data_IF_529785278390
#
_entry.id   IF_529785278390
#
_cell.length_a   1.000
_cell.length_b   1.000
_cell.length_c   1.000
_cell.angle_alpha   90.00
_cell.angle_beta   90.00
_cell.angle_gamma   90.00
#
_symmetry.space_group_name_H-M   'P 1'
#
loop_
_entity.id
_entity.type
_entity.pdbx_description
1 polymer ?
#
# COMPACT_ATOMS: atom_id res chain seq x y z
N UNK A 1 -27.97 -17.23 -35.85
CA UNK A 1 -26.19 -17.34 -35.04
C UNK A 1 -26.40 -16.05 -34.19
N UNK A 2 -26.16 -16.08 -32.93
CA UNK A 2 -25.18 -15.33 -31.68
C UNK A 2 -25.61 -16.35 -30.56
N UNK A 3 -24.34 -16.69 -30.36
CA UNK A 3 -23.89 -17.18 -28.98
C UNK A 3 -22.82 -15.86 -28.82
N UNK A 4 -23.27 -14.67 -27.83
CA UNK A 4 -22.78 -13.97 -27.21
C UNK A 4 -21.85 -14.50 -26.00
N UNK A 5 -20.68 -14.66 -26.64
CA UNK A 5 -20.05 -14.94 -25.25
C UNK A 5 -19.78 -14.04 -24.13
N UNK A 6 -20.14 -14.00 -23.17
CA UNK A 6 -19.40 -13.12 -21.97
C UNK A 6 -18.11 -12.83 -21.46
N UNK A 7 -17.18 -12.66 -22.53
CA UNK A 7 -15.68 -12.74 -22.15
C UNK A 7 -15.79 -11.35 -22.44
N UNK A 8 -14.96 -10.31 -21.10
CA UNK A 8 -13.95 -8.89 -20.94
C UNK A 8 -15.17 -7.98 -20.56
N UNK A 9 -15.50 -8.10 -19.66
CA UNK A 9 -15.46 -6.81 -18.35
C UNK A 9 -14.07 -6.62 -17.61
N UNK A 10 -12.96 -6.40 -18.17
CA UNK A 10 -11.93 -6.15 -17.71
C UNK A 10 -11.95 -4.87 -17.13
N UNK A 11 -12.65 -4.28 -15.88
CA UNK A 11 -12.75 -2.66 -15.40
C UNK A 11 -11.55 -2.16 -16.17
N UNK A 12 -12.44 -0.98 -16.85
CA UNK A 12 -10.79 -0.08 -17.10
C UNK A 12 -10.72 0.98 -15.75
N UNK A 13 -8.97 0.43 -15.58
CA UNK A 13 -8.73 1.11 -13.93
C UNK A 13 -9.07 2.94 -14.26
N UNK A 14 -10.18 3.18 -13.61
CA UNK A 14 -10.16 4.74 -13.46
C UNK A 14 -8.64 5.41 -13.16
N UNK A 15 -9.17 6.47 -12.52
CA UNK A 15 -8.59 7.04 -11.79
C UNK A 15 -8.87 7.23 -10.32
N UNK A 16 -10.65 6.90 -10.25
CA UNK A 16 -10.91 6.73 -8.92
C UNK A 16 -11.18 5.21 -8.37
N UNK A 17 -10.72 4.33 -9.09
CA UNK A 17 -10.60 2.68 -8.55
C UNK A 17 -9.82 2.65 -7.39
N UNK A 18 -10.05 2.08 -6.11
CA UNK A 18 -10.35 1.80 -5.35
C UNK A 18 -10.27 3.20 -4.04
N UNK A 19 -10.56 4.00 -4.63
CA UNK A 19 -11.47 4.89 -3.99
C UNK A 19 -12.50 4.51 -2.65
N UNK A 20 -12.80 3.74 -2.23
CA UNK A 20 -13.50 3.44 -1.06
C UNK A 20 -12.62 2.42 -0.44
N UNK A 21 -11.90 1.93 -0.52
CA UNK A 21 -11.09 1.28 0.20
C UNK A 21 -9.86 1.93 0.86
N UNK A 22 -9.94 3.44 0.39
CA UNK A 22 -8.93 4.47 1.26
C UNK A 22 -9.99 5.28 2.20
N UNK A 23 -11.04 5.32 2.42
CA UNK A 23 -11.80 5.75 3.29
C UNK A 23 -11.77 5.53 4.14
N UNK A 24 -11.79 4.71 5.11
CA UNK A 24 -11.27 3.96 6.35
C UNK A 24 -9.29 3.95 6.60
N UNK A 25 -8.65 4.61 5.65
CA UNK A 25 -7.05 4.31 5.79
C UNK A 25 -6.74 5.67 5.83
N UNK A 26 -5.59 5.98 6.91
CA UNK A 26 -5.40 7.35 7.27
C UNK A 26 -4.06 7.44 7.38
N UNK A 27 -3.46 8.69 6.78
CA UNK A 27 -1.87 8.85 7.11
C UNK A 27 -1.57 8.65 8.92
N UNK A 28 -0.83 7.77 9.36
CA UNK A 28 -0.05 7.59 10.81
C UNK A 28 -0.70 6.88 11.08
N UNK A 29 -1.71 6.01 10.34
CA UNK A 29 -2.62 4.59 10.79
C UNK A 29 -1.31 3.24 10.36
N UNK A 30 -1.03 2.53 11.46
CA UNK A 30 -0.49 1.42 11.82
C UNK A 30 -1.05 0.43 10.53
N UNK A 31 -0.30 -0.26 10.00
CA UNK A 31 -1.10 -1.11 8.97
C UNK A 31 0.14 -2.59 9.05
N UNK A 32 -1.10 -3.34 8.40
CA UNK A 32 0.08 -4.60 7.94
C UNK A 32 -0.08 -5.03 6.58
N UNK A 33 0.75 -5.62 5.69
CA UNK A 33 0.43 -5.98 4.08
C UNK A 33 0.56 -6.92 3.47
N UNK A 34 -0.37 -7.47 3.12
CA UNK A 34 -0.78 -8.72 2.57
C UNK A 34 -0.09 -8.73 0.94
N UNK A 35 0.16 -10.30 0.77
CA UNK A 35 1.06 -11.05 1.75
C UNK A 35 2.06 -10.69 2.46
N UNK A 36 2.11 -11.40 3.51
CA UNK A 36 3.88 -11.27 4.06
C UNK A 36 4.00 -10.77 5.47
N UNK A 37 2.68 -10.29 6.04
CA UNK A 37 2.59 -9.83 7.31
C UNK A 37 3.30 -8.68 7.46
N UNK A 38 4.43 -7.61 6.63
CA UNK A 38 4.89 -6.64 6.95
C UNK A 38 4.50 -5.30 7.62
N UNK A 39 4.65 -5.04 8.71
CA UNK A 39 4.23 -3.99 9.33
C UNK A 39 4.81 -2.54 9.05
N UNK A 40 3.89 -1.55 8.99
CA UNK A 40 4.43 -0.16 8.73
C UNK A 40 3.52 0.82 9.48
N UNK A 41 4.01 2.48 9.01
CA UNK A 41 3.01 3.59 8.81
C UNK A 41 2.39 3.74 7.53
N UNK A 42 1.47 4.21 7.63
CA UNK A 42 0.47 4.64 6.00
C UNK A 42 1.33 6.26 6.53
N UNK A 43 2.39 6.82 5.68
CA UNK A 43 2.62 7.56 4.91
C UNK A 43 1.85 8.93 4.11
N UNK A 44 1.24 8.15 3.19
CA UNK A 44 0.64 8.40 1.74
C UNK A 44 -0.73 8.10 1.60
N UNK A 45 -1.67 8.69 1.32
CA UNK A 45 -3.08 7.92 0.62
C UNK A 45 -3.81 9.17 -0.60
N UNK A 46 -3.76 8.35 -1.42
CA UNK A 46 -4.42 8.83 -2.40
C UNK A 46 -3.67 8.62 -4.01
N UNK A 47 -4.19 9.37 -5.34
CA UNK A 47 -3.93 9.26 -6.45
C UNK A 47 -2.17 9.67 -6.75
N UNK A 48 -1.26 8.65 -7.12
CA UNK A 48 0.01 8.92 -7.65
C UNK A 48 0.19 9.26 -8.81
N UNK A 49 0.52 10.66 -9.89
CA UNK A 49 0.13 10.81 -11.23
C UNK A 49 1.48 9.85 -12.09
N UNK A 50 3.10 9.75 -11.03
CA UNK A 50 3.56 8.86 -11.56
C UNK A 50 3.39 7.34 -11.77
N UNK A 51 2.09 6.78 -11.38
CA UNK A 51 1.84 5.32 -10.90
C UNK A 51 1.11 5.19 -12.34
N UNK A 52 0.76 3.82 -12.05
CA UNK A 52 -0.84 3.43 -12.68
C UNK A 52 -1.84 4.13 -12.37
N UNK A 53 -2.98 4.65 -12.91
CA UNK A 53 -4.14 5.18 -12.59
C UNK A 53 -4.78 4.61 -11.02
N UNK A 54 -5.65 4.95 -10.54
CA UNK A 54 -6.36 4.33 -9.40
C UNK A 54 -5.49 5.49 -8.01
N UNK A 55 -6.37 5.09 -6.97
CA UNK A 55 -5.64 5.34 -5.42
C UNK A 55 -4.70 4.34 -5.17
N UNK A 56 -3.42 4.36 -4.35
CA UNK A 56 -2.38 4.07 -3.67
C UNK A 56 -1.98 4.30 -2.58
N UNK A 57 -1.57 3.89 -1.42
CA UNK A 57 -0.98 3.84 -0.21
C UNK A 57 -0.11 3.85 -0.46
N UNK A 58 0.93 4.72 0.28
CA UNK A 58 2.10 4.71 0.51
C UNK A 58 2.53 4.57 2.17
N UNK A 59 3.66 3.52 2.61
CA UNK A 59 3.89 2.97 3.73
C UNK A 59 5.19 2.64 3.79
N UNK A 60 5.21 3.49 5.27
CA UNK A 60 6.82 3.49 5.94
C UNK A 60 7.00 1.80 6.40
N UNK A 61 7.62 1.32 5.66
CA UNK A 61 7.57 -0.39 6.59
C UNK A 61 8.76 0.09 8.33
N UNK A 62 7.99 -0.69 8.81
CA UNK A 62 9.46 -1.04 10.52
C UNK A 62 10.50 -1.43 9.75
N UNK A 63 11.40 -2.04 8.98
CA UNK A 63 12.05 -3.24 8.15
C UNK A 63 12.09 -2.53 7.07
N UNK A 64 13.73 -2.85 6.28
CA UNK A 64 14.14 -2.72 4.99
C UNK A 64 13.38 -3.17 3.98
N UNK A 65 12.35 -3.59 3.98
CA UNK A 65 10.94 -4.12 2.65
C UNK A 65 10.90 -3.57 1.72
N UNK A 66 10.70 -2.35 2.03
CA UNK A 66 10.24 -1.27 1.10
C UNK A 66 10.89 -1.18 -0.55
N UNK A 67 11.18 -0.37 -1.51
CA UNK A 67 11.28 -0.13 -2.85
C UNK A 67 12.20 0.58 -3.20
N UNK A 68 12.09 2.14 -2.01
CA UNK A 68 12.20 3.44 -2.26
C UNK A 68 12.15 3.75 -0.50
N UNK A 69 12.89 5.53 -1.23
CA UNK A 69 12.75 6.40 0.21
C UNK A 69 11.69 6.99 0.54
N UNK A 70 10.58 6.72 -0.34
CA UNK A 70 9.12 7.58 -0.57
C UNK A 70 9.37 8.43 -2.00
N UNK A 71 10.32 8.28 -2.43
CA UNK A 71 10.75 9.63 -3.86
C UNK A 71 10.08 8.02 -4.94
N UNK A 72 8.91 7.97 -6.31
CA UNK A 72 8.71 7.03 -6.96
C UNK A 72 8.71 7.94 -8.27
N UNK A 73 9.57 7.38 -9.14
CA UNK A 73 9.66 8.18 -10.81
C UNK A 73 10.28 9.65 -10.45
N UNK A 74 10.84 10.18 -9.39
CA UNK A 74 11.38 11.30 -9.20
C UNK A 74 10.36 12.28 -8.65
N UNK A 75 9.09 11.64 -8.25
CA UNK A 75 8.20 12.47 -7.51
C UNK A 75 8.29 12.31 -5.94
N UNK A 76 7.99 12.95 -4.85
CA UNK A 76 8.51 12.46 -3.61
C UNK A 76 7.16 12.51 -3.06
N UNK A 77 6.41 11.58 -2.33
CA UNK A 77 4.68 11.35 -2.06
C UNK A 77 5.54 11.25 -0.44
N UNK A 78 6.31 10.98 -0.06
CA UNK A 78 6.17 10.80 1.63
C UNK A 78 8.15 10.87 1.76
N UNK A 79 8.50 11.27 3.35
CA UNK A 79 9.19 10.49 3.35
C UNK A 79 10.02 9.08 4.38
N UNK A 80 10.45 8.60 4.01
CA UNK A 80 11.24 7.54 4.39
C UNK A 80 12.84 6.54 4.76
N UNK A 81 13.12 6.24 5.22
CA UNK A 81 14.48 5.53 5.28
C UNK A 81 14.63 4.56 3.82
N UNK A 82 15.74 5.23 3.74
CA UNK A 82 16.29 3.70 2.39
C UNK A 82 15.86 2.66 2.30
N UNK A 83 15.17 1.83 1.21
CA UNK A 83 14.30 0.98 1.35
C UNK A 83 12.92 0.22 2.82
N UNK A 84 12.61 1.81 3.12
CA UNK A 84 11.25 1.44 3.98
C UNK A 84 10.44 2.08 3.22
N UNK A 85 10.39 2.35 2.38
CA UNK A 85 9.04 3.44 1.89
C UNK A 85 8.68 2.24 0.74
N UNK A 86 7.22 2.33 0.51
CA UNK A 86 6.50 1.08 -0.52
C UNK A 86 5.01 2.10 -1.01
N UNK A 87 4.75 1.92 -2.43
CA UNK A 87 3.53 2.29 -2.70
C UNK A 87 2.56 0.84 -3.27
N UNK A 88 1.79 0.80 -2.76
CA UNK A 88 0.79 -0.22 -2.47
C UNK A 88 -0.82 -0.26 -2.91
N UNK A 89 -1.08 -0.72 -3.19
CA UNK A 89 -2.95 -1.33 -3.77
C UNK A 89 -3.98 -0.86 -2.21
N UNK A 90 -4.58 -0.12 -2.32
CA UNK A 90 -5.62 -0.22 -1.13
C UNK A 90 -5.95 -2.05 -0.80
N UNK A 91 -6.22 -2.60 -1.62
CA UNK A 91 -6.82 -3.83 -0.93
C UNK A 91 -5.39 -4.75 -0.65
N UNK A 92 -4.37 -4.45 -0.63
CA UNK A 92 -3.46 -5.10 0.28
C UNK A 92 -2.61 -4.56 1.57
N UNK A 93 -3.76 -3.47 2.11
CA UNK A 93 -3.00 -2.92 3.33
C UNK A 93 -4.47 -2.90 4.05
N UNK A 94 -3.97 -3.39 5.26
CA UNK A 94 -5.15 -4.14 6.67
C UNK A 94 -4.24 -2.51 7.33
N UNK A 95 -5.46 -1.57 7.81
CA UNK A 95 -5.25 -0.79 9.24
C UNK A 95 -5.70 -1.39 10.28
N UNK A 96 -5.38 -0.84 11.17
CA UNK A 96 -5.61 -2.12 12.42
C UNK A 96 -4.65 -1.87 13.93
N UNK A 97 -4.56 -2.65 15.19
CA UNK A 97 -3.70 -2.54 15.93
C UNK A 97 -2.34 -3.39 15.73
N UNK A 98 -1.89 -2.66 14.98
CA UNK A 98 -0.31 -3.64 14.07
C UNK A 98 0.65 -2.82 14.90
N UNK A 99 1.47 -3.38 15.54
CA UNK A 99 2.52 -2.51 16.65
C UNK A 99 3.61 -3.10 15.92
N UNK A 100 4.82 -2.38 16.72
CA UNK A 100 6.05 -2.76 15.86
C UNK A 100 6.40 -4.17 16.67
N UNK A 101 7.02 -4.95 16.32
CA UNK A 101 7.14 -5.86 16.32
C UNK A 101 8.58 -5.93 17.72
N UNK A 102 8.61 -6.43 18.93
CA UNK A 102 10.05 -6.20 19.74
C UNK A 102 10.76 -7.68 18.76
N UNK A 103 12.16 -7.01 18.74
CA UNK A 103 12.95 -7.64 18.00
C UNK A 103 13.19 -8.47 19.13
N UNK A 104 13.05 -8.60 20.75
CA UNK A 104 13.50 -9.22 21.81
C UNK A 104 12.24 -10.63 22.55
N UNK A 105 11.23 -10.43 21.84
CA UNK A 105 10.00 -10.74 22.55
C UNK A 105 10.26 -12.49 21.80
N UNK A 106 11.44 -12.75 20.23
CA UNK A 106 11.64 -14.09 20.23
C UNK A 106 12.57 -15.41 20.94
N UNK A 107 13.60 -14.64 22.01
CA UNK A 107 14.85 -14.90 22.21
C UNK A 107 14.57 -15.71 23.96
N UNK A 108 13.61 -15.96 24.43
CA UNK A 108 12.77 -16.47 25.34
C UNK A 108 12.33 -18.15 25.06
N UNK A 109 13.46 -18.89 24.58
CA UNK A 109 13.24 -20.61 24.57
C UNK A 109 14.48 -21.01 25.34
#
# INVERSE_FOLDING_TARGET
MAAQNPSAFAPKITDDYMEDLCANIKVGDRCEIDPGEKRGVVKYVGRAESLTPGFWVGVQFDEPFGKHDGMVKGVRYFDSPPLHGAMIRPDKVKVGDYPERDPFEEEEI
#
